data_IF_999974921648
#
_entry.id   IF_999974921648
#
_cell.length_a   1.000
_cell.length_b   1.000
_cell.length_c   1.000
_cell.angle_alpha   90.00
_cell.angle_beta   90.00
_cell.angle_gamma   90.00
#
_symmetry.space_group_name_H-M   'P 1'
#
loop_
_entity.id
_entity.type
_entity.pdbx_description
1 polymer ?
2 polymer ?
3 polymer ?
4 non-polymer ?
5 water ?
#
# COMPACT_ATOMS: atom_id res chain seq x y z
N UNK A 1 -20.18 6.14 -0.76
CA UNK A 1 -20.29 5.13 -1.80
C UNK A 1 -19.46 5.44 -3.04
N UNK A 2 -18.38 6.20 -2.90
CA UNK A 2 -17.50 6.47 -4.03
C UNK A 2 -16.52 5.32 -4.23
N UNK A 3 -15.90 5.29 -5.42
CA UNK A 3 -14.97 4.23 -5.77
C UNK A 3 -13.81 4.82 -6.53
N UNK A 4 -12.70 4.08 -6.55
CA UNK A 4 -11.50 4.56 -7.24
C UNK A 4 -10.90 3.44 -8.06
N UNK A 5 -10.25 3.80 -9.17
CA UNK A 5 -9.34 2.89 -9.85
C UNK A 5 -7.97 3.56 -9.88
N UNK A 6 -6.94 2.83 -9.47
CA UNK A 6 -5.59 3.38 -9.45
C UNK A 6 -4.59 2.36 -9.98
N UNK A 7 -3.61 2.84 -10.74
CA UNK A 7 -2.48 2.04 -11.18
C UNK A 7 -1.22 2.61 -10.54
N UNK A 8 -0.37 1.71 -10.02
CA UNK A 8 0.88 2.07 -9.36
C UNK A 8 2.02 1.42 -10.13
N UNK A 9 3.06 2.19 -10.41
CA UNK A 9 4.22 1.67 -11.14
C UNK A 9 5.49 1.98 -10.38
N UNK A 10 6.40 1.01 -10.30
CA UNK A 10 7.71 1.23 -9.69
C UNK A 10 8.79 0.67 -10.61
N UNK A 11 9.78 1.51 -10.96
CA UNK A 11 10.96 1.05 -11.69
C UNK A 11 12.21 1.36 -10.87
N UNK A 12 13.08 0.36 -10.71
CA UNK A 12 14.30 0.49 -9.88
C UNK A 12 15.51 0.05 -10.69
N UNK A 13 16.44 0.97 -10.92
CA UNK A 13 17.64 0.63 -11.68
C UNK A 13 18.53 -0.29 -10.87
N UNK A 14 19.26 -1.15 -11.57
CA UNK A 14 20.07 -2.20 -10.96
C UNK A 14 21.43 -2.25 -11.65
N UNK A 15 22.22 -1.19 -11.53
CA UNK A 15 23.41 -1.06 -12.39
C UNK A 15 24.27 -2.31 -12.33
N UNK A 16 24.61 -2.82 -13.52
CA UNK A 16 25.39 -4.04 -13.64
C UNK A 16 24.68 -5.32 -13.25
N UNK A 17 23.45 -5.25 -12.72
CA UNK A 17 22.69 -6.42 -12.32
C UNK A 17 21.45 -6.61 -13.19
N UNK A 18 21.55 -6.25 -14.46
CA UNK A 18 20.43 -6.39 -15.37
C UNK A 18 19.63 -5.11 -15.54
N UNK A 19 18.50 -5.27 -16.21
CA UNK A 19 17.60 -4.15 -16.47
C UNK A 19 16.80 -3.79 -15.23
N UNK A 20 16.22 -2.59 -15.18
CA UNK A 20 15.49 -2.17 -13.97
C UNK A 20 14.39 -3.14 -13.60
N UNK A 21 14.27 -3.40 -12.29
CA UNK A 21 13.09 -4.10 -11.78
C UNK A 21 11.87 -3.23 -12.00
N UNK A 22 10.79 -3.80 -12.52
CA UNK A 22 9.58 -3.06 -12.82
C UNK A 22 8.40 -3.83 -12.27
N UNK A 23 7.58 -3.16 -11.46
CA UNK A 23 6.41 -3.77 -10.84
C UNK A 23 5.23 -2.84 -11.05
N UNK A 24 4.14 -3.36 -11.60
CA UNK A 24 2.93 -2.58 -11.81
C UNK A 24 1.77 -3.28 -11.11
N UNK A 25 0.92 -2.52 -10.44
CA UNK A 25 -0.26 -3.09 -9.79
C UNK A 25 -1.45 -2.18 -10.05
N UNK A 26 -2.61 -2.80 -10.26
CA UNK A 26 -3.86 -2.06 -10.44
C UNK A 26 -4.79 -2.42 -9.30
N UNK A 27 -5.48 -1.41 -8.78
CA UNK A 27 -6.46 -1.54 -7.69
C UNK A 27 -7.81 -0.95 -8.10
N UNK A 28 -8.89 -1.58 -7.63
CA UNK A 28 -10.18 -0.90 -7.52
C UNK A 28 -10.44 -0.77 -6.03
N UNK A 29 -10.63 0.45 -5.55
CA UNK A 29 -10.68 0.74 -4.10
C UNK A 29 -9.42 0.14 -3.48
N UNK A 30 -9.53 -0.66 -2.42
CA UNK A 30 -8.38 -1.27 -1.77
C UNK A 30 -8.19 -2.73 -2.22
N UNK A 31 -8.71 -3.10 -3.38
CA UNK A 31 -8.67 -4.47 -3.85
C UNK A 31 -7.77 -4.54 -5.08
N UNK A 32 -6.66 -5.25 -4.97
CA UNK A 32 -5.79 -5.42 -6.11
C UNK A 32 -6.46 -6.32 -7.16
N UNK A 33 -6.33 -5.97 -8.44
CA UNK A 33 -6.96 -6.80 -9.46
C UNK A 33 -6.05 -7.19 -10.62
N UNK A 34 -4.91 -6.53 -10.82
CA UNK A 34 -3.95 -6.96 -11.83
C UNK A 34 -2.55 -6.67 -11.30
N UNK A 35 -1.57 -7.40 -11.84
CA UNK A 35 -0.18 -7.13 -11.53
C UNK A 35 0.68 -7.50 -12.72
N UNK A 36 1.85 -6.87 -12.76
CA UNK A 36 2.92 -7.24 -13.64
C UNK A 36 4.22 -7.12 -12.84
N UNK A 37 5.07 -8.14 -12.92
CA UNK A 37 6.38 -8.11 -12.26
C UNK A 37 7.41 -8.56 -13.27
N UNK A 38 8.37 -7.69 -13.56
CA UNK A 38 9.37 -7.98 -14.58
C UNK A 38 10.21 -9.20 -14.23
N UNK A 39 10.29 -9.57 -12.94
CA UNK A 39 11.06 -10.75 -12.54
C UNK A 39 10.21 -12.00 -12.46
N UNK A 40 8.90 -11.89 -12.74
CA UNK A 40 8.05 -13.07 -12.73
C UNK A 40 8.20 -13.85 -14.03
N UNK A 41 7.73 -15.09 -14.00
CA UNK A 41 7.95 -15.99 -15.13
C UNK A 41 7.05 -15.65 -16.32
N UNK A 42 5.79 -15.28 -16.07
CA UNK A 42 4.82 -15.18 -17.16
C UNK A 42 5.17 -14.06 -18.14
N UNK A 43 5.72 -12.94 -17.66
CA UNK A 43 5.89 -11.73 -18.50
C UNK A 43 4.56 -11.25 -19.09
N UNK A 44 3.49 -11.43 -18.34
CA UNK A 44 2.15 -11.04 -18.76
C UNK A 44 1.54 -10.20 -17.66
N UNK A 45 0.63 -9.30 -18.01
CA UNK A 45 -0.27 -8.78 -16.99
C UNK A 45 -1.12 -9.93 -16.49
N UNK A 46 -1.24 -10.07 -15.16
CA UNK A 46 -1.89 -11.24 -14.59
C UNK A 46 -3.08 -10.83 -13.72
N UNK A 47 -4.14 -11.64 -13.71
CA UNK A 47 -5.28 -11.37 -12.83
C UNK A 47 -4.97 -11.60 -11.36
N UNK A 48 -5.55 -10.78 -10.51
CA UNK A 48 -5.43 -10.93 -9.07
C UNK A 48 -6.77 -10.84 -8.33
N UNK A 49 -7.88 -10.66 -9.04
CA UNK A 49 -9.21 -10.72 -8.45
C UNK A 49 -10.10 -11.60 -9.32
N UNK A 50 -11.08 -12.28 -8.72
CA UNK A 50 -11.85 -13.23 -9.53
C UNK A 50 -12.65 -12.59 -10.65
N UNK A 51 -13.13 -11.36 -10.45
CA UNK A 51 -14.02 -10.75 -11.41
C UNK A 51 -13.30 -10.20 -12.64
N UNK A 52 -11.97 -10.13 -12.62
CA UNK A 52 -11.25 -9.72 -13.83
C UNK A 52 -10.92 -10.91 -14.73
N UNK A 53 -11.01 -12.15 -14.22
CA UNK A 53 -10.58 -13.29 -15.00
C UNK A 53 -11.43 -13.47 -16.26
N UNK A 54 -12.66 -12.96 -16.27
CA UNK A 54 -13.55 -13.14 -17.41
C UNK A 54 -13.15 -12.30 -18.61
N UNK A 55 -12.24 -11.34 -18.45
CA UNK A 55 -11.80 -10.55 -19.59
C UNK A 55 -11.13 -11.45 -20.62
N UNK A 56 -11.31 -11.09 -21.90
CA UNK A 56 -10.91 -11.95 -22.99
C UNK A 56 -9.43 -11.84 -23.32
N UNK A 57 -8.99 -12.70 -24.25
CA UNK A 57 -7.57 -12.71 -24.62
C UNK A 57 -7.08 -11.40 -25.16
N UNK A 58 -7.95 -10.67 -25.88
CA UNK A 58 -7.60 -9.34 -26.40
C UNK A 58 -7.24 -8.39 -25.27
N UNK A 59 -8.01 -8.44 -24.17
CA UNK A 59 -7.74 -7.58 -23.02
C UNK A 59 -6.36 -7.85 -22.45
N UNK A 60 -6.05 -9.13 -22.17
CA UNK A 60 -4.78 -9.44 -21.54
C UNK A 60 -3.60 -9.13 -22.45
N UNK A 61 -3.75 -9.35 -23.75
CA UNK A 61 -2.72 -8.96 -24.70
C UNK A 61 -2.49 -7.45 -24.65
N UNK A 62 -3.58 -6.68 -24.70
CA UNK A 62 -3.45 -5.23 -24.76
C UNK A 62 -2.88 -4.68 -23.45
N UNK A 63 -3.35 -5.19 -22.32
CA UNK A 63 -2.80 -4.72 -21.05
C UNK A 63 -1.33 -5.09 -20.89
N UNK A 64 -0.95 -6.28 -21.39
CA UNK A 64 0.47 -6.66 -21.33
C UNK A 64 1.33 -5.75 -22.18
N UNK A 65 0.86 -5.42 -23.40
CA UNK A 65 1.65 -4.55 -24.25
C UNK A 65 1.76 -3.14 -23.65
N UNK A 66 0.66 -2.62 -23.11
CA UNK A 66 0.69 -1.27 -22.58
C UNK A 66 1.57 -1.17 -21.33
N UNK A 67 1.57 -2.21 -20.48
CA UNK A 67 2.39 -2.14 -19.27
C UNK A 67 3.87 -2.33 -19.61
N UNK A 68 4.17 -3.17 -20.62
CA UNK A 68 5.55 -3.27 -21.06
C UNK A 68 6.02 -1.96 -21.68
N UNK A 69 5.14 -1.25 -22.38
CA UNK A 69 5.51 0.06 -22.91
C UNK A 69 5.78 1.07 -21.80
N UNK A 70 4.99 1.03 -20.72
CA UNK A 70 5.32 1.87 -19.57
C UNK A 70 6.71 1.53 -19.03
N UNK A 71 7.02 0.23 -18.92
CA UNK A 71 8.33 -0.15 -18.41
C UNK A 71 9.45 0.39 -19.28
N UNK A 72 9.25 0.40 -20.60
CA UNK A 72 10.30 0.88 -21.49
C UNK A 72 10.44 2.38 -21.39
N UNK A 73 9.34 3.11 -21.19
CA UNK A 73 9.42 4.56 -20.97
C UNK A 73 10.19 4.85 -19.69
N UNK A 74 9.86 4.14 -18.60
CA UNK A 74 10.57 4.35 -17.33
C UNK A 74 12.05 4.05 -17.45
N UNK A 75 12.42 2.97 -18.16
CA UNK A 75 13.81 2.66 -18.45
C UNK A 75 14.56 3.87 -19.05
N UNK A 76 13.97 4.51 -20.05
CA UNK A 76 14.57 5.71 -20.63
C UNK A 76 14.64 6.83 -19.61
N UNK A 77 13.52 7.04 -18.90
CA UNK A 77 13.44 8.17 -17.98
C UNK A 77 14.44 8.03 -16.84
N UNK A 78 14.77 6.80 -16.43
CA UNK A 78 15.78 6.64 -15.38
C UNK A 78 17.10 7.23 -15.84
N UNK A 79 17.48 7.00 -17.10
CA UNK A 79 18.69 7.60 -17.64
C UNK A 79 18.58 9.11 -17.74
N UNK A 80 17.43 9.61 -18.22
CA UNK A 80 17.26 11.05 -18.43
C UNK A 80 17.34 11.82 -17.11
N UNK A 81 16.68 11.31 -16.08
CA UNK A 81 16.64 12.00 -14.78
C UNK A 81 17.99 11.93 -14.09
N UNK A 82 18.74 10.85 -14.28
CA UNK A 82 20.12 10.82 -13.82
C UNK A 82 20.91 11.99 -14.40
N UNK A 83 20.68 12.31 -15.67
CA UNK A 83 21.33 13.47 -16.26
C UNK A 83 20.83 14.77 -15.68
N UNK A 84 19.51 14.91 -15.51
CA UNK A 84 18.95 16.16 -14.97
C UNK A 84 19.49 16.45 -13.58
N UNK A 85 19.63 15.43 -12.75
CA UNK A 85 20.09 15.59 -11.39
C UNK A 85 21.60 15.37 -11.25
N UNK A 86 22.32 15.25 -12.37
CA UNK A 86 23.78 15.19 -12.36
C UNK A 86 24.30 14.06 -11.45
N UNK A 87 23.74 12.86 -11.63
CA UNK A 87 24.14 11.69 -10.87
C UNK A 87 24.94 10.72 -11.72
N UNK A 88 25.72 9.87 -11.07
CA UNK A 88 26.55 8.90 -11.76
C UNK A 88 25.73 7.67 -12.14
N UNK A 89 26.30 6.83 -12.99
CA UNK A 89 25.66 5.59 -13.42
C UNK A 89 25.80 4.45 -12.42
N UNK A 90 26.53 4.64 -11.32
CA UNK A 90 26.78 3.53 -10.40
C UNK A 90 25.65 3.28 -9.41
N UNK A 91 24.83 4.27 -9.10
CA UNK A 91 23.82 4.12 -8.07
C UNK A 91 22.50 3.58 -8.60
N UNK A 92 21.72 3.01 -7.69
CA UNK A 92 20.36 2.59 -7.98
C UNK A 92 19.38 3.73 -7.69
N UNK A 93 18.44 3.94 -8.60
CA UNK A 93 17.44 5.00 -8.45
C UNK A 93 16.07 4.43 -8.78
N UNK A 94 15.04 5.19 -8.40
CA UNK A 94 13.66 4.72 -8.41
C UNK A 94 12.75 5.76 -9.05
N UNK A 95 11.93 5.34 -10.00
CA UNK A 95 10.80 6.15 -10.46
C UNK A 95 9.52 5.47 -10.00
N UNK A 96 8.62 6.27 -9.43
CA UNK A 96 7.30 5.80 -9.03
C UNK A 96 6.23 6.64 -9.70
N UNK A 97 5.17 6.00 -10.18
CA UNK A 97 4.06 6.67 -10.86
C UNK A 97 2.75 6.16 -10.27
N UNK A 98 1.82 7.07 -9.99
CA UNK A 98 0.47 6.64 -9.63
C UNK A 98 -0.53 7.47 -10.42
N UNK A 99 -1.54 6.83 -10.99
CA UNK A 99 -2.61 7.59 -11.62
C UNK A 99 -3.93 6.85 -11.51
N UNK A 100 -5.02 7.58 -11.73
CA UNK A 100 -6.33 6.93 -11.70
C UNK A 100 -7.46 7.93 -11.60
N UNK A 101 -8.63 7.42 -11.22
CA UNK A 101 -9.84 8.25 -11.23
C UNK A 101 -10.78 7.77 -10.13
N UNK A 102 -11.62 8.70 -9.66
CA UNK A 102 -12.68 8.42 -8.69
C UNK A 102 -14.05 8.65 -9.34
N UNK A 103 -15.02 7.80 -9.00
CA UNK A 103 -16.42 7.99 -9.39
C UNK A 103 -17.30 7.98 -8.15
N UNK A 104 -18.44 8.66 -8.24
CA UNK A 104 -19.41 8.64 -7.17
C UNK A 104 -20.28 7.40 -7.21
N UNK A 105 -21.17 7.29 -6.22
CA UNK A 105 -22.02 6.11 -6.15
C UNK A 105 -22.97 6.00 -7.34
N UNK A 106 -23.23 7.11 -8.04
CA UNK A 106 -24.05 7.09 -9.25
C UNK A 106 -23.21 6.94 -10.52
N UNK A 107 -21.91 6.66 -10.38
CA UNK A 107 -21.02 6.45 -11.49
C UNK A 107 -20.43 7.71 -12.08
N UNK A 108 -20.79 8.89 -11.59
CA UNK A 108 -20.29 10.13 -12.19
C UNK A 108 -18.81 10.34 -11.87
N UNK A 109 -18.07 10.88 -12.84
CA UNK A 109 -16.67 11.23 -12.62
C UNK A 109 -16.55 12.26 -11.50
N UNK A 110 -15.64 12.02 -10.56
CA UNK A 110 -15.36 12.98 -9.50
C UNK A 110 -14.02 13.67 -9.65
N UNK A 111 -12.94 12.92 -9.90
CA UNK A 111 -11.64 13.55 -10.05
C UNK A 111 -10.69 12.55 -10.70
N UNK A 112 -9.67 13.08 -11.34
CA UNK A 112 -8.61 12.26 -11.89
C UNK A 112 -7.27 12.74 -11.35
N UNK A 113 -6.27 11.88 -11.46
CA UNK A 113 -4.99 12.31 -10.90
C UNK A 113 -3.84 11.54 -11.53
N UNK A 114 -2.68 12.18 -11.53
CA UNK A 114 -1.44 11.52 -11.88
C UNK A 114 -0.28 12.20 -11.15
N UNK A 115 0.56 11.41 -10.48
CA UNK A 115 1.70 11.99 -9.79
C UNK A 115 2.90 11.07 -10.03
N UNK A 116 4.07 11.68 -10.22
CA UNK A 116 5.31 10.95 -10.44
C UNK A 116 6.33 11.37 -9.40
N UNK A 117 7.23 10.42 -9.06
CA UNK A 117 8.29 10.66 -8.09
C UNK A 117 9.62 10.15 -8.60
N UNK A 118 10.71 10.70 -8.06
CA UNK A 118 12.06 10.20 -8.34
C UNK A 118 12.77 10.05 -7.01
N UNK A 119 13.32 8.86 -6.75
CA UNK A 119 14.00 8.54 -5.48
C UNK A 119 13.15 8.89 -4.27
N UNK A 120 11.85 8.62 -4.38
CA UNK A 120 10.91 8.75 -3.29
C UNK A 120 10.50 10.15 -2.93
N UNK A 121 10.78 11.12 -3.80
CA UNK A 121 10.33 12.50 -3.62
C UNK A 121 9.54 12.95 -4.85
N UNK A 122 8.63 13.88 -4.63
CA UNK A 122 7.85 14.46 -5.73
C UNK A 122 8.74 14.86 -6.90
N UNK A 123 8.28 14.54 -8.11
CA UNK A 123 8.94 15.00 -9.33
C UNK A 123 8.01 15.90 -10.15
N UNK A 124 6.89 15.37 -10.64
CA UNK A 124 5.91 16.18 -11.38
C UNK A 124 4.52 15.60 -11.11
N UNK A 125 3.51 16.49 -11.12
CA UNK A 125 2.14 16.07 -10.88
C UNK A 125 1.21 16.82 -11.82
N UNK A 126 0.17 16.12 -12.27
CA UNK A 126 -0.94 16.77 -12.96
C UNK A 126 -1.80 17.50 -11.94
N UNK A 127 -2.19 18.73 -12.26
CA UNK A 127 -3.06 19.46 -11.34
C UNK A 127 -4.50 18.94 -11.43
N UNK A 128 -5.28 19.30 -10.41
CA UNK A 128 -6.66 18.81 -10.29
C UNK A 128 -7.52 19.17 -11.50
N UNK A 129 -7.24 20.29 -12.19
CA UNK A 129 -8.05 20.64 -13.36
C UNK A 129 -7.72 19.80 -14.58
N UNK A 130 -6.69 18.95 -14.51
CA UNK A 130 -6.25 18.05 -15.59
C UNK A 130 -5.76 18.83 -16.81
N UNK A 131 -5.33 20.06 -16.63
CA UNK A 131 -4.85 20.87 -17.74
C UNK A 131 -3.42 21.36 -17.59
N UNK A 132 -2.91 21.45 -16.37
CA UNK A 132 -1.59 22.02 -16.12
C UNK A 132 -0.80 21.09 -15.21
N UNK A 133 0.50 21.29 -15.19
CA UNK A 133 1.41 20.48 -14.38
C UNK A 133 2.06 21.32 -13.30
N UNK A 134 2.44 20.67 -12.21
CA UNK A 134 3.29 21.26 -11.16
C UNK A 134 4.57 20.44 -11.04
N UNK A 135 5.72 21.07 -11.36
CA UNK A 135 7.03 20.44 -11.20
C UNK A 135 7.58 20.74 -9.80
N UNK A 136 8.26 19.75 -9.19
CA UNK A 136 8.74 19.92 -7.83
C UNK A 136 10.03 20.76 -7.73
N UNK A 137 10.78 20.91 -8.83
CA UNK A 137 12.08 21.58 -8.76
C UNK A 137 12.46 21.96 -10.18
N UNK A 138 13.64 22.57 -10.33
CA UNK A 138 14.00 23.09 -11.65
C UNK A 138 14.32 21.97 -12.63
N UNK A 139 14.81 20.82 -12.16
CA UNK A 139 15.00 19.69 -13.06
C UNK A 139 13.66 19.21 -13.63
N UNK A 140 12.67 18.99 -12.76
CA UNK A 140 11.38 18.51 -13.23
C UNK A 140 10.69 19.52 -14.15
N UNK A 141 11.05 20.80 -14.08
CA UNK A 141 10.47 21.78 -14.99
C UNK A 141 10.89 21.52 -16.44
N UNK A 142 12.06 20.92 -16.66
CA UNK A 142 12.45 20.49 -18.00
C UNK A 142 11.42 19.53 -18.58
N UNK A 143 11.04 18.51 -17.79
CA UNK A 143 9.97 17.60 -18.22
C UNK A 143 8.66 18.33 -18.47
N UNK A 144 8.30 19.26 -17.57
CA UNK A 144 7.07 20.01 -17.72
C UNK A 144 7.04 20.76 -19.05
N UNK A 145 8.13 21.47 -19.39
CA UNK A 145 8.17 22.18 -20.67
C UNK A 145 7.98 21.23 -21.84
N UNK A 146 8.60 20.04 -21.77
CA UNK A 146 8.45 19.04 -22.82
C UNK A 146 7.01 18.53 -22.91
N UNK A 147 6.38 18.26 -21.77
CA UNK A 147 5.00 17.77 -21.78
C UNK A 147 4.01 18.87 -22.18
N UNK A 148 4.30 20.13 -21.84
CA UNK A 148 3.42 21.22 -22.28
C UNK A 148 3.44 21.36 -23.80
N UNK A 149 4.64 21.25 -24.39
CA UNK A 149 4.75 21.39 -25.85
C UNK A 149 4.17 20.19 -26.57
N UNK A 150 4.27 18.99 -25.97
CA UNK A 150 3.70 17.80 -26.59
C UNK A 150 2.22 17.62 -26.31
N UNK A 151 1.60 18.58 -25.61
CA UNK A 151 0.18 18.55 -25.23
C UNK A 151 -0.17 17.26 -24.53
N UNK A 152 0.73 16.82 -23.64
CA UNK A 152 0.56 15.56 -22.93
C UNK A 152 -0.68 15.61 -22.03
N UNK A 153 -0.95 16.77 -21.40
CA UNK A 153 -2.07 16.81 -20.46
C UNK A 153 -3.40 16.53 -21.16
N UNK A 154 -3.55 16.99 -22.41
CA UNK A 154 -4.82 16.73 -23.11
C UNK A 154 -5.00 15.24 -23.39
N UNK A 155 -3.93 14.54 -23.74
CA UNK A 155 -4.02 13.09 -23.97
C UNK A 155 -4.29 12.35 -22.68
N UNK A 156 -3.59 12.71 -21.61
CA UNK A 156 -3.80 12.08 -20.31
C UNK A 156 -5.21 12.36 -19.79
N UNK A 157 -5.69 13.59 -19.95
CA UNK A 157 -7.02 13.93 -19.45
C UNK A 157 -8.08 13.04 -20.09
N UNK A 158 -7.96 12.78 -21.40
CA UNK A 158 -8.92 11.93 -22.09
C UNK A 158 -8.96 10.53 -21.49
N UNK A 159 -7.83 10.06 -20.95
CA UNK A 159 -7.85 8.79 -20.24
C UNK A 159 -8.46 8.96 -18.85
N UNK A 160 -8.00 9.96 -18.08
CA UNK A 160 -8.35 10.02 -16.66
C UNK A 160 -9.82 10.36 -16.44
N UNK A 161 -10.38 11.27 -17.24
CA UNK A 161 -11.78 11.55 -17.05
C UNK A 161 -12.66 10.88 -18.10
N UNK A 162 -12.11 9.97 -18.90
CA UNK A 162 -12.91 9.25 -19.90
C UNK A 162 -12.72 7.75 -19.82
N UNK A 163 -11.65 7.24 -20.43
CA UNK A 163 -11.38 5.80 -20.49
C UNK A 163 -11.33 5.18 -19.11
N UNK A 164 -10.68 5.88 -18.16
CA UNK A 164 -10.53 5.37 -16.80
C UNK A 164 -11.89 5.16 -16.15
N UNK A 165 -12.79 6.13 -16.33
CA UNK A 165 -14.13 6.05 -15.79
C UNK A 165 -14.91 4.93 -16.45
N UNK A 166 -14.77 4.78 -17.79
CA UNK A 166 -15.45 3.70 -18.50
C UNK A 166 -15.11 2.33 -17.92
N UNK A 167 -13.82 2.08 -17.69
CA UNK A 167 -13.40 0.77 -17.21
C UNK A 167 -13.75 0.59 -15.75
N UNK A 168 -13.59 1.64 -14.94
CA UNK A 168 -13.97 1.51 -13.53
C UNK A 168 -15.46 1.14 -13.40
N UNK A 169 -16.33 1.80 -14.17
CA UNK A 169 -17.75 1.40 -14.17
C UNK A 169 -17.92 -0.06 -14.55
N UNK A 170 -17.21 -0.52 -15.58
CA UNK A 170 -17.33 -1.92 -15.98
C UNK A 170 -16.90 -2.85 -14.84
N UNK A 171 -15.77 -2.55 -14.21
CA UNK A 171 -15.26 -3.42 -13.14
C UNK A 171 -16.21 -3.44 -11.95
N UNK A 172 -16.78 -2.28 -11.60
CA UNK A 172 -17.71 -2.25 -10.48
C UNK A 172 -18.92 -3.13 -10.76
N UNK A 173 -19.38 -3.15 -12.01
CA UNK A 173 -20.47 -4.05 -12.36
C UNK A 173 -20.01 -5.50 -12.36
N UNK A 174 -18.85 -5.77 -12.98
CA UNK A 174 -18.38 -7.16 -13.05
C UNK A 174 -18.06 -7.72 -11.66
N UNK A 175 -17.63 -6.88 -10.73
CA UNK A 175 -17.24 -7.34 -9.40
C UNK A 175 -18.22 -6.97 -8.29
N UNK A 176 -19.47 -6.69 -8.67
CA UNK A 176 -20.43 -6.10 -7.73
C UNK A 176 -20.61 -6.97 -6.50
N UNK A 177 -20.56 -8.29 -6.66
CA UNK A 177 -20.77 -9.18 -5.54
C UNK A 177 -19.74 -9.00 -4.42
N UNK A 178 -18.64 -8.29 -4.68
CA UNK A 178 -17.59 -8.07 -3.69
C UNK A 178 -17.19 -6.61 -3.52
N UNK A 179 -17.08 -5.84 -4.61
CA UNK A 179 -16.56 -4.48 -4.49
C UNK A 179 -17.53 -3.54 -3.77
N UNK A 180 -18.83 -3.81 -3.81
CA UNK A 180 -19.80 -2.93 -3.17
C UNK A 180 -19.99 -3.19 -1.68
N UNK A 181 -19.40 -4.27 -1.15
CA UNK A 181 -19.56 -4.61 0.26
C UNK A 181 -18.61 -3.79 1.13
N UNK A 182 -19.10 -3.35 2.28
CA UNK A 182 -18.31 -2.61 3.24
C UNK A 182 -18.45 -3.31 4.59
N UNK A 183 -17.31 -3.72 5.17
CA UNK A 183 -17.30 -4.54 6.38
C UNK A 183 -16.97 -3.70 7.61
N UNK A 184 -17.84 -3.64 8.61
CA UNK A 184 -17.64 -2.74 9.74
C UNK A 184 -16.60 -3.29 10.71
N UNK A 185 -15.90 -2.41 11.44
CA UNK A 185 -14.88 -2.89 12.37
C UNK A 185 -15.51 -3.57 13.58
N UNK A 186 -14.92 -4.71 13.93
CA UNK A 186 -15.20 -5.35 15.22
C UNK A 186 -14.18 -4.84 16.22
N UNK A 187 -14.67 -4.30 17.34
CA UNK A 187 -13.84 -3.58 18.30
C UNK A 187 -13.84 -4.26 19.67
N UNK A 188 -12.69 -4.21 20.33
CA UNK A 188 -12.58 -4.65 21.72
C UNK A 188 -11.37 -3.95 22.32
N UNK A 189 -11.25 -4.02 23.65
CA UNK A 189 -10.13 -3.42 24.33
C UNK A 189 -9.42 -4.49 25.14
N UNK A 190 -8.10 -4.34 25.29
CA UNK A 190 -7.31 -5.23 26.11
C UNK A 190 -6.52 -4.42 27.13
N UNK A 191 -6.04 -5.12 28.16
CA UNK A 191 -5.44 -4.49 29.32
C UNK A 191 -4.22 -5.31 29.71
N UNK A 192 -3.06 -4.65 29.81
CA UNK A 192 -1.78 -5.32 29.99
C UNK A 192 -0.94 -4.56 31.02
N UNK A 193 -0.84 -5.05 32.25
CA UNK A 193 0.06 -4.42 33.22
C UNK A 193 1.49 -4.37 32.70
N UNK A 194 2.17 -3.26 32.95
CA UNK A 194 3.59 -3.15 32.63
C UNK A 194 4.44 -3.08 33.88
N UNK A 195 3.82 -2.96 35.04
CA UNK A 195 4.48 -2.89 36.34
C UNK A 195 3.38 -3.05 37.39
N UNK A 196 3.73 -2.88 38.66
CA UNK A 196 2.73 -2.90 39.72
C UNK A 196 1.82 -1.68 39.67
N UNK A 197 2.18 -0.63 38.93
CA UNK A 197 1.50 0.65 39.01
C UNK A 197 1.01 1.20 37.68
N UNK A 198 1.32 0.57 36.55
CA UNK A 198 0.86 1.06 35.25
C UNK A 198 0.42 -0.08 34.37
N UNK A 199 -0.48 0.22 33.44
CA UNK A 199 -0.99 -0.77 32.50
C UNK A 199 -1.20 -0.14 31.13
N UNK A 200 -1.00 -0.95 30.09
CA UNK A 200 -1.31 -0.56 28.72
C UNK A 200 -2.77 -0.90 28.40
N UNK A 201 -3.54 0.09 27.98
CA UNK A 201 -4.85 -0.15 27.40
C UNK A 201 -4.70 -0.09 25.87
N UNK A 202 -5.17 -1.13 25.19
CA UNK A 202 -5.06 -1.23 23.74
C UNK A 202 -6.47 -1.37 23.15
N UNK A 203 -6.80 -0.48 22.23
CA UNK A 203 -8.10 -0.49 21.55
C UNK A 203 -7.92 -1.09 20.17
N UNK A 204 -8.76 -2.06 19.84
CA UNK A 204 -8.59 -2.86 18.64
C UNK A 204 -9.74 -2.65 17.66
N UNK A 205 -9.40 -2.49 16.39
CA UNK A 205 -10.37 -2.54 15.29
C UNK A 205 -9.96 -3.65 14.35
N UNK A 206 -10.87 -4.60 14.08
CA UNK A 206 -10.52 -5.76 13.28
C UNK A 206 -11.53 -5.98 12.16
N UNK A 207 -11.07 -6.68 11.12
CA UNK A 207 -11.93 -7.17 10.05
C UNK A 207 -12.70 -6.12 9.25
N UNK A 208 -12.12 -4.95 9.01
CA UNK A 208 -12.89 -3.89 8.39
C UNK A 208 -12.46 -3.65 6.93
N UNK A 209 -13.40 -3.18 6.13
CA UNK A 209 -13.13 -2.79 4.75
C UNK A 209 -14.08 -1.65 4.41
N UNK A 210 -13.62 -0.59 3.74
CA UNK A 210 -12.25 -0.35 3.27
C UNK A 210 -11.32 -0.02 4.42
N UNK A 211 -10.09 0.33 4.07
CA UNK A 211 -9.03 0.44 5.05
C UNK A 211 -9.11 1.72 5.86
N UNK A 212 -9.72 2.77 5.32
CA UNK A 212 -9.77 4.05 6.03
C UNK A 212 -10.50 3.87 7.35
N UNK A 213 -9.89 4.38 8.43
CA UNK A 213 -10.45 4.25 9.77
C UNK A 213 -9.75 5.25 10.68
N UNK A 214 -10.42 5.64 11.76
CA UNK A 214 -9.86 6.53 12.77
C UNK A 214 -10.00 5.92 14.15
N UNK A 215 -8.90 5.86 14.90
CA UNK A 215 -8.90 5.44 16.30
C UNK A 215 -8.31 6.55 17.15
N UNK A 216 -9.02 6.95 18.20
CA UNK A 216 -8.61 8.05 19.07
C UNK A 216 -8.77 7.67 20.54
N UNK A 217 -7.80 8.08 21.37
CA UNK A 217 -7.90 7.96 22.82
C UNK A 217 -8.18 9.32 23.43
N UNK A 218 -9.09 9.35 24.40
CA UNK A 218 -9.41 10.55 25.17
C UNK A 218 -9.33 10.25 26.65
N UNK A 219 -8.92 11.25 27.43
CA UNK A 219 -8.84 11.15 28.89
C UNK A 219 -9.66 12.26 29.50
N UNK A 220 -10.77 11.89 30.15
CA UNK A 220 -11.69 12.85 30.76
C UNK A 220 -12.09 13.92 29.75
N UNK A 221 -12.55 13.49 28.58
CA UNK A 221 -12.91 14.40 27.51
C UNK A 221 -11.76 14.91 26.68
N UNK A 222 -10.67 15.33 27.32
CA UNK A 222 -9.53 15.86 26.61
C UNK A 222 -8.81 14.75 25.85
N UNK A 223 -8.07 15.16 24.82
CA UNK A 223 -7.42 14.18 23.95
C UNK A 223 -5.98 13.94 24.39
N UNK A 224 -5.38 12.88 23.85
CA UNK A 224 -4.07 12.41 24.29
C UNK A 224 -3.22 12.05 23.07
N UNK A 225 -3.16 12.95 22.09
CA UNK A 225 -2.45 12.66 20.85
C UNK A 225 -0.96 12.44 21.09
N UNK A 226 -0.39 13.11 22.11
CA UNK A 226 1.04 12.99 22.39
C UNK A 226 1.38 11.73 23.17
N UNK A 227 0.43 11.14 23.90
CA UNK A 227 0.69 10.01 24.77
C UNK A 227 0.08 8.72 24.23
N UNK A 228 -0.19 8.66 22.93
CA UNK A 228 -0.87 7.53 22.30
C UNK A 228 0.08 6.85 21.33
N UNK A 229 0.14 5.52 21.37
CA UNK A 229 0.82 4.76 20.34
C UNK A 229 -0.19 4.23 19.33
N UNK A 230 0.04 4.54 18.05
CA UNK A 230 -0.90 4.18 17.00
C UNK A 230 -0.12 3.47 15.89
N UNK A 231 -0.44 2.20 15.63
CA UNK A 231 0.24 1.50 14.55
C UNK A 231 -0.42 1.82 13.21
N UNK A 232 0.34 1.60 12.13
CA UNK A 232 -0.20 1.73 10.79
C UNK A 232 -1.28 0.68 10.53
N UNK A 233 -2.31 1.08 9.78
CA UNK A 233 -3.33 0.14 9.35
C UNK A 233 -2.71 -0.99 8.55
N UNK A 234 -3.13 -2.24 8.82
CA UNK A 234 -2.42 -3.35 8.20
C UNK A 234 -3.38 -4.35 7.60
N UNK A 235 -2.98 -5.05 6.54
CA UNK A 235 -3.87 -6.04 5.92
C UNK A 235 -3.92 -7.34 6.71
N UNK A 236 -5.13 -7.88 6.85
CA UNK A 236 -5.25 -9.23 7.44
C UNK A 236 -4.78 -10.28 6.45
N UNK A 237 -4.86 -10.00 5.15
CA UNK A 237 -4.52 -10.97 4.12
C UNK A 237 -5.72 -11.68 3.53
N UNK A 238 -6.91 -11.44 4.08
CA UNK A 238 -8.16 -11.98 3.56
C UNK A 238 -8.98 -10.93 2.85
N UNK A 239 -8.46 -9.72 2.70
CA UNK A 239 -9.17 -8.61 2.09
C UNK A 239 -9.63 -7.54 3.07
N UNK A 240 -9.58 -7.82 4.37
CA UNK A 240 -9.92 -6.84 5.40
C UNK A 240 -8.66 -6.28 6.05
N UNK A 241 -8.84 -5.26 6.88
CA UNK A 241 -7.75 -4.56 7.54
C UNK A 241 -7.89 -4.61 9.07
N UNK A 242 -6.81 -4.23 9.75
CA UNK A 242 -6.72 -4.25 11.21
C UNK A 242 -5.94 -3.01 11.68
N UNK A 243 -6.25 -2.56 12.89
CA UNK A 243 -5.51 -1.44 13.48
C UNK A 243 -5.67 -1.47 14.99
N UNK A 244 -4.69 -0.93 15.71
CA UNK A 244 -4.88 -0.69 17.13
C UNK A 244 -4.21 0.59 17.57
N UNK A 245 -4.69 1.11 18.70
CA UNK A 245 -4.15 2.28 19.38
C UNK A 245 -3.99 1.95 20.85
N UNK A 246 -2.94 2.48 21.49
CA UNK A 246 -2.64 2.11 22.88
C UNK A 246 -2.23 3.34 23.69
N UNK A 247 -2.44 3.24 25.00
CA UNK A 247 -2.12 4.30 25.95
C UNK A 247 -1.71 3.64 27.26
N UNK A 248 -0.65 4.17 27.89
CA UNK A 248 -0.21 3.71 29.20
C UNK A 248 -0.90 4.55 30.26
N UNK A 249 -1.52 3.91 31.23
CA UNK A 249 -2.34 4.61 32.21
C UNK A 249 -1.94 4.15 33.61
N UNK A 250 -2.22 4.97 34.62
CA UNK A 250 -1.97 4.53 36.00
C UNK A 250 -3.00 3.48 36.43
N UNK A 251 -2.53 2.48 37.17
CA UNK A 251 -3.42 1.44 37.66
C UNK A 251 -4.46 2.05 38.59
N UNK A 252 -5.73 1.69 38.35
CA UNK A 252 -6.84 2.24 39.10
C UNK A 252 -7.52 3.42 38.44
N UNK A 253 -6.96 3.94 37.35
CA UNK A 253 -7.54 5.07 36.63
C UNK A 253 -8.03 4.68 35.24
N UNK A 254 -8.16 3.37 34.96
CA UNK A 254 -8.57 2.93 33.64
C UNK A 254 -9.89 3.54 33.20
N UNK A 255 -10.82 3.77 34.13
CA UNK A 255 -12.16 4.25 33.80
C UNK A 255 -12.18 5.65 33.21
N UNK A 256 -11.08 6.38 33.30
CA UNK A 256 -11.01 7.75 32.79
C UNK A 256 -10.66 7.83 31.32
N UNK A 257 -10.41 6.71 30.67
CA UNK A 257 -9.97 6.67 29.29
C UNK A 257 -11.05 6.09 28.40
N UNK A 258 -11.14 6.62 27.18
CA UNK A 258 -12.10 6.14 26.19
C UNK A 258 -11.44 6.06 24.83
N UNK A 259 -11.67 4.97 24.13
CA UNK A 259 -11.26 4.84 22.74
C UNK A 259 -12.43 5.16 21.84
N UNK A 260 -12.16 5.85 20.73
CA UNK A 260 -13.20 6.30 19.80
C UNK A 260 -12.87 5.77 18.42
N UNK A 261 -13.87 5.15 17.77
CA UNK A 261 -13.69 4.43 16.52
C UNK A 261 -14.59 5.05 15.48
N UNK A 262 -14.03 5.35 14.31
CA UNK A 262 -14.77 5.92 13.19
C UNK A 262 -14.45 5.10 11.95
N UNK A 263 -15.49 4.57 11.32
CA UNK A 263 -15.39 3.86 10.07
C UNK A 263 -16.64 4.20 9.28
N UNK A 264 -16.49 4.31 7.95
CA UNK A 264 -17.63 4.63 7.11
C UNK A 264 -18.78 3.65 7.33
N UNK A 265 -18.46 2.39 7.67
CA UNK A 265 -19.45 1.37 7.89
C UNK A 265 -20.14 1.39 9.24
N UNK A 266 -19.75 2.28 10.14
CA UNK A 266 -20.36 2.33 11.47
C UNK A 266 -21.51 3.31 11.45
N UNK A 267 -22.75 2.86 11.74
CA UNK A 267 -23.87 3.80 11.82
C UNK A 267 -23.62 4.98 12.74
N UNK A 268 -23.07 4.75 13.91
CA UNK A 268 -22.64 5.79 14.82
C UNK A 268 -21.22 5.49 15.24
N UNK A 269 -20.44 6.51 15.60
CA UNK A 269 -19.09 6.24 16.13
C UNK A 269 -19.16 5.43 17.42
N UNK A 270 -18.27 4.46 17.53
CA UNK A 270 -18.21 3.60 18.70
C UNK A 270 -17.32 4.22 19.76
N UNK A 271 -17.73 4.06 21.02
CA UNK A 271 -16.93 4.51 22.16
C UNK A 271 -16.77 3.34 23.11
N UNK A 272 -15.52 3.07 23.50
CA UNK A 272 -15.19 1.97 24.40
C UNK A 272 -14.50 2.50 25.63
N UNK A 273 -14.80 1.88 26.79
CA UNK A 273 -14.19 2.24 28.05
C UNK A 273 -13.88 0.94 28.78
N UNK A 274 -12.76 0.90 29.49
CA UNK A 274 -12.40 -0.31 30.20
C UNK A 274 -13.33 -0.58 31.38
N UNK B 2 16.46 10.67 2.25
CA UNK B 2 16.08 9.87 1.09
C UNK B 2 15.92 8.40 1.47
N UNK B 3 16.34 8.04 2.68
CA UNK B 3 16.26 6.66 3.15
C UNK B 3 15.41 6.60 4.42
N UNK B 4 14.41 5.72 4.42
CA UNK B 4 13.42 5.64 5.48
C UNK B 4 13.37 4.20 5.99
N UNK B 5 13.42 4.02 7.30
CA UNK B 5 13.57 2.65 7.79
C UNK B 5 12.22 1.96 7.90
N UNK B 6 12.15 0.64 7.68
CA UNK B 6 10.85 -0.03 7.72
C UNK B 6 10.22 -0.03 9.10
N UNK B 7 8.91 0.13 9.12
CA UNK B 7 8.09 -0.19 10.27
C UNK B 7 7.63 -1.64 10.11
N UNK B 8 7.75 -2.42 11.18
CA UNK B 8 7.53 -3.87 11.10
C UNK B 8 6.43 -4.25 12.06
N UNK B 9 5.47 -5.04 11.57
CA UNK B 9 4.45 -5.64 12.41
C UNK B 9 4.35 -7.12 12.09
N UNK B 10 4.33 -7.95 13.14
CA UNK B 10 4.20 -9.40 13.02
C UNK B 10 2.93 -9.80 13.76
N UNK B 11 2.03 -10.50 13.06
CA UNK B 11 0.71 -10.76 13.60
C UNK B 11 0.06 -11.90 12.82
N UNK B 12 -1.00 -12.44 13.41
CA UNK B 12 -1.78 -13.51 12.81
C UNK B 12 -2.99 -12.92 12.09
N UNK B 13 -3.43 -13.61 11.04
CA UNK B 13 -4.63 -13.17 10.33
C UNK B 13 -5.85 -13.14 11.24
N UNK B 14 -6.12 -14.26 11.91
CA UNK B 14 -7.23 -14.38 12.86
C UNK B 14 -6.70 -14.52 14.28
N UNK B 15 -7.51 -14.17 15.29
CA UNK B 15 -7.11 -14.42 16.68
C UNK B 15 -6.59 -15.84 16.85
N UNK B 16 -5.47 -15.97 17.55
CA UNK B 16 -4.71 -17.22 17.54
C UNK B 16 -5.30 -18.23 18.52
N UNK B 17 -5.30 -19.49 18.10
CA UNK B 17 -5.76 -20.62 18.92
C UNK B 17 -4.86 -21.79 18.60
N UNK B 18 -4.19 -22.34 19.63
CA UNK B 18 -3.23 -23.39 19.36
C UNK B 18 -3.90 -24.64 18.77
N UNK B 19 -3.21 -25.28 17.83
CA UNK B 19 -3.72 -26.43 17.12
C UNK B 19 -4.51 -26.11 15.87
N UNK B 20 -4.82 -24.84 15.60
CA UNK B 20 -5.73 -24.46 14.53
C UNK B 20 -4.99 -23.69 13.44
N UNK B 21 -5.18 -24.09 12.19
CA UNK B 21 -4.52 -23.43 11.07
C UNK B 21 -4.86 -21.95 11.07
N UNK B 22 -3.87 -21.13 10.71
CA UNK B 22 -3.97 -19.69 10.71
C UNK B 22 -2.99 -19.17 9.66
N UNK B 23 -2.82 -17.85 9.61
CA UNK B 23 -1.83 -17.23 8.75
C UNK B 23 -0.96 -16.31 9.58
N UNK B 24 0.35 -16.46 9.41
CA UNK B 24 1.33 -15.60 10.06
C UNK B 24 1.74 -14.52 9.08
N UNK B 25 1.56 -13.26 9.48
CA UNK B 25 1.84 -12.10 8.64
C UNK B 25 3.04 -11.31 9.16
N UNK B 26 3.82 -10.76 8.23
CA UNK B 26 4.81 -9.74 8.55
C UNK B 26 4.57 -8.57 7.59
N UNK B 27 4.12 -7.45 8.11
CA UNK B 27 3.82 -6.28 7.32
C UNK B 27 4.93 -5.26 7.51
N UNK B 28 5.60 -4.88 6.43
CA UNK B 28 6.67 -3.90 6.48
C UNK B 28 6.23 -2.70 5.66
N UNK B 29 6.33 -1.51 6.23
CA UNK B 29 5.79 -0.33 5.57
C UNK B 29 6.68 0.86 5.87
N UNK B 30 6.47 1.93 5.10
CA UNK B 30 7.17 3.18 5.36
C UNK B 30 8.62 3.22 4.96
N UNK B 31 9.07 2.31 4.10
CA UNK B 31 10.50 2.25 3.82
C UNK B 31 10.84 2.74 2.41
N UNK B 32 12.10 3.18 2.28
CA UNK B 32 12.68 3.62 1.02
C UNK B 32 14.19 3.57 1.19
N UNK B 33 14.90 3.00 0.26
CA UNK B 33 14.43 2.41 -1.00
C UNK B 33 13.73 1.05 -0.83
N UNK B 34 13.36 0.44 -1.96
CA UNK B 34 12.44 -0.69 -1.96
C UNK B 34 13.13 -2.04 -1.72
N UNK B 35 14.44 -2.13 -1.90
CA UNK B 35 15.11 -3.41 -1.64
C UNK B 35 15.05 -3.74 -0.16
N UNK B 36 14.58 -4.95 0.13
CA UNK B 36 14.35 -5.39 1.49
C UNK B 36 14.39 -6.90 1.48
N UNK B 37 14.92 -7.47 2.54
CA UNK B 37 14.88 -8.91 2.74
C UNK B 37 13.97 -9.15 3.93
N UNK B 38 12.98 -10.00 3.73
CA UNK B 38 12.08 -10.38 4.82
C UNK B 38 12.01 -11.89 4.86
N UNK B 39 12.34 -12.47 6.02
CA UNK B 39 12.16 -13.90 6.25
C UNK B 39 11.26 -14.08 7.46
N UNK B 40 10.38 -15.07 7.41
CA UNK B 40 9.64 -15.49 8.59
C UNK B 40 10.43 -16.61 9.25
N UNK B 41 10.46 -16.62 10.58
CA UNK B 41 11.29 -17.55 11.32
C UNK B 41 10.43 -18.43 12.21
N UNK B 42 10.81 -19.70 12.31
CA UNK B 42 10.18 -20.65 13.23
C UNK B 42 11.30 -21.19 14.12
N UNK B 43 11.25 -20.85 15.41
CA UNK B 43 12.30 -21.22 16.36
C UNK B 43 13.69 -20.86 15.81
N UNK B 44 13.78 -19.67 15.22
CA UNK B 44 15.03 -19.16 14.69
C UNK B 44 15.38 -19.61 13.28
N UNK B 45 14.63 -20.53 12.69
CA UNK B 45 14.95 -21.08 11.38
C UNK B 45 14.02 -20.53 10.33
N UNK B 46 14.58 -20.24 9.15
CA UNK B 46 13.83 -19.65 8.05
C UNK B 46 12.71 -20.57 7.60
N UNK B 47 11.49 -20.05 7.54
CA UNK B 47 10.35 -20.80 7.02
C UNK B 47 10.41 -20.79 5.50
N UNK B 48 10.22 -21.96 4.88
CA UNK B 48 10.51 -22.08 3.46
C UNK B 48 9.39 -21.53 2.57
N UNK B 49 8.14 -21.91 2.86
CA UNK B 49 7.03 -21.52 1.99
C UNK B 49 6.41 -20.24 2.51
N UNK B 50 6.94 -19.10 2.04
CA UNK B 50 6.44 -17.78 2.43
C UNK B 50 6.11 -17.01 1.17
N UNK B 51 4.89 -16.48 1.10
CA UNK B 51 4.45 -15.67 -0.03
C UNK B 51 4.55 -14.19 0.32
N UNK B 52 4.48 -13.33 -0.70
CA UNK B 52 4.47 -11.91 -0.42
C UNK B 52 3.64 -11.17 -1.46
N UNK B 53 3.10 -10.03 -1.05
CA UNK B 53 2.31 -9.17 -1.92
C UNK B 53 3.19 -8.48 -2.96
N UNK B 54 2.56 -7.90 -3.97
CA UNK B 54 3.30 -7.13 -4.96
C UNK B 54 3.60 -5.75 -4.42
N UNK B 55 4.85 -5.30 -4.58
CA UNK B 55 5.30 -4.01 -4.07
C UNK B 55 4.34 -2.89 -4.49
N UNK B 56 3.92 -2.09 -3.51
CA UNK B 56 3.12 -0.90 -3.75
C UNK B 56 3.61 0.17 -2.79
N UNK B 57 3.01 1.36 -2.84
CA UNK B 57 3.52 2.45 -2.04
C UNK B 57 2.39 3.36 -1.61
N UNK B 58 2.70 4.17 -0.60
CA UNK B 58 1.76 5.06 0.06
C UNK B 58 1.81 6.44 -0.56
N UNK B 59 0.91 7.32 -0.11
CA UNK B 59 0.88 8.68 -0.65
C UNK B 59 2.21 9.41 -0.50
N UNK B 60 2.98 9.12 0.56
CA UNK B 60 4.27 9.78 0.74
C UNK B 60 5.40 9.07 -0.01
N UNK B 61 5.08 8.14 -0.90
CA UNK B 61 5.97 7.37 -1.77
C UNK B 61 6.71 6.25 -1.03
N UNK B 62 6.54 6.10 0.29
CA UNK B 62 7.20 5.00 0.96
C UNK B 62 6.52 3.67 0.60
N UNK B 63 7.30 2.60 0.62
CA UNK B 63 6.86 1.29 0.16
C UNK B 63 6.25 0.46 1.30
N UNK B 64 5.45 -0.53 0.91
CA UNK B 64 4.95 -1.50 1.87
C UNK B 64 4.78 -2.86 1.20
N UNK B 65 4.96 -3.94 2.00
CA UNK B 65 4.86 -5.33 1.56
C UNK B 65 4.26 -6.15 2.68
N UNK B 66 3.47 -7.17 2.32
CA UNK B 66 3.00 -8.20 3.23
C UNK B 66 3.68 -9.51 2.89
N UNK B 67 4.36 -10.11 3.87
CA UNK B 67 4.85 -11.47 3.76
C UNK B 67 3.96 -12.37 4.61
N UNK B 68 3.65 -13.57 4.12
CA UNK B 68 2.70 -14.40 4.84
C UNK B 68 2.93 -15.88 4.55
N UNK B 69 2.50 -16.70 5.51
CA UNK B 69 2.56 -18.14 5.36
C UNK B 69 1.51 -18.74 6.27
N UNK B 70 0.96 -19.87 5.83
CA UNK B 70 0.06 -20.61 6.68
C UNK B 70 0.88 -21.33 7.73
N UNK B 71 0.46 -21.24 8.98
CA UNK B 71 1.08 -22.00 10.06
C UNK B 71 0.00 -22.53 10.99
N UNK B 72 0.38 -23.47 11.84
CA UNK B 72 -0.47 -23.92 12.93
C UNK B 72 0.24 -23.55 14.22
N UNK B 73 -0.25 -22.57 14.99
CA UNK B 73 0.50 -22.11 16.17
C UNK B 73 0.52 -23.18 17.24
N UNK B 74 1.73 -23.50 17.71
CA UNK B 74 1.95 -24.31 18.90
C UNK B 74 2.56 -23.41 19.97
N UNK B 75 2.17 -23.60 21.23
CA UNK B 75 2.57 -22.59 22.20
C UNK B 75 4.05 -22.63 22.55
N UNK B 76 4.77 -23.68 22.15
CA UNK B 76 6.21 -23.71 22.36
C UNK B 76 7.00 -23.16 21.17
N UNK B 77 6.42 -23.15 19.97
CA UNK B 77 7.13 -22.61 18.82
C UNK B 77 7.17 -21.09 18.88
N UNK B 78 8.34 -20.54 18.61
CA UNK B 78 8.52 -19.10 18.55
C UNK B 78 8.57 -18.67 17.10
N UNK B 79 7.82 -17.64 16.78
CA UNK B 79 7.78 -17.09 15.44
C UNK B 79 8.32 -15.67 15.46
N UNK B 80 8.98 -15.29 14.39
CA UNK B 80 9.51 -13.94 14.26
C UNK B 80 9.61 -13.57 12.79
N UNK B 81 9.74 -12.27 12.57
CA UNK B 81 10.02 -11.73 11.26
C UNK B 81 11.40 -11.08 11.31
N UNK B 82 12.26 -11.45 10.37
CA UNK B 82 13.60 -10.89 10.27
C UNK B 82 13.70 -10.04 9.01
N UNK B 83 14.03 -8.76 9.19
CA UNK B 83 14.01 -7.78 8.12
C UNK B 83 15.38 -7.18 7.99
N UNK B 84 15.92 -7.17 6.78
CA UNK B 84 17.15 -6.44 6.48
C UNK B 84 16.90 -5.35 5.44
N UNK B 85 17.50 -4.18 5.68
CA UNK B 85 17.30 -3.00 4.85
C UNK B 85 18.53 -2.12 5.04
N UNK B 86 18.80 -1.26 4.06
CA UNK B 86 20.02 -0.45 4.14
C UNK B 86 20.03 0.46 5.35
N UNK B 87 18.87 0.83 5.88
CA UNK B 87 18.80 1.68 7.06
C UNK B 87 19.15 0.95 8.36
N UNK B 88 19.32 -0.37 8.32
CA UNK B 88 19.55 -1.17 9.51
C UNK B 88 21.00 -1.60 9.58
N UNK B 89 21.57 -1.54 10.78
CA UNK B 89 22.94 -2.00 10.97
C UNK B 89 23.01 -3.51 10.93
N UNK B 90 22.15 -4.17 11.70
CA UNK B 90 21.94 -5.60 11.62
C UNK B 90 20.47 -5.88 11.32
N UNK B 91 20.17 -7.07 10.80
CA UNK B 91 18.76 -7.43 10.58
C UNK B 91 17.96 -7.32 11.87
N UNK B 92 16.78 -6.74 11.76
CA UNK B 92 15.91 -6.53 12.90
C UNK B 92 15.00 -7.74 13.03
N UNK B 93 14.98 -8.33 14.22
CA UNK B 93 14.08 -9.44 14.49
C UNK B 93 12.97 -8.91 15.39
N UNK B 94 11.74 -9.06 14.94
CA UNK B 94 10.56 -8.71 15.72
C UNK B 94 9.85 -10.00 16.03
N UNK B 95 9.74 -10.32 17.32
CA UNK B 95 9.06 -11.54 17.72
C UNK B 95 7.55 -11.34 17.68
N UNK B 96 6.83 -12.40 17.34
CA UNK B 96 5.38 -12.37 17.35
C UNK B 96 4.86 -12.37 18.78
N UNK B 97 4.08 -11.36 19.14
CA UNK B 97 3.40 -11.26 20.42
C UNK B 97 1.89 -11.27 20.17
N UNK B 98 1.17 -12.19 20.82
CA UNK B 98 -0.27 -12.34 20.54
C UNK B 98 -1.09 -11.11 20.89
N UNK B 99 -0.55 -10.21 21.73
CA UNK B 99 -1.28 -9.05 22.21
C UNK B 99 -1.06 -7.82 21.34
N UNK B 100 -0.33 -7.93 20.25
CA UNK B 100 -0.05 -6.78 19.39
C UNK B 100 -0.34 -7.05 17.91
N UNK C 1 -8.50 -0.81 -17.06
CA UNK C 1 -7.45 -0.85 -18.07
C UNK C 1 -6.58 0.39 -17.91
N UNK C 2 -5.26 0.26 -18.05
CA UNK C 2 -4.44 1.44 -17.80
C UNK C 2 -4.17 2.16 -19.12
N UNK C 3 -3.42 3.24 -19.03
CA UNK C 3 -3.31 4.20 -20.12
C UNK C 3 -2.33 3.73 -21.18
N UNK C 4 -2.72 3.84 -22.45
CA UNK C 4 -1.85 3.47 -23.54
C UNK C 4 -1.21 4.67 -24.21
N UNK C 5 -0.50 5.48 -23.43
CA UNK C 5 0.13 6.69 -23.96
C UNK C 5 1.36 7.19 -23.23
N UNK C 6 2.57 7.55 -23.92
CA UNK C 6 3.88 7.67 -23.23
C UNK C 6 4.73 8.76 -23.90
N UNK C 7 4.75 9.95 -23.10
CA UNK C 7 5.88 10.71 -23.60
C UNK C 7 7.00 10.64 -22.57
N UNK C 8 8.24 10.47 -23.03
CA UNK C 8 9.35 10.36 -22.12
C UNK C 8 9.57 11.70 -21.38
N UNK C 9 10.27 11.63 -20.27
CA UNK C 9 10.52 12.80 -19.42
C UNK C 9 11.70 13.65 -19.89
X LIG D 1 -5.24 0.22 -1.71
X LIG D 1 -4.81 0.15 -0.39
X LIG D 1 -4.79 1.57 -2.27
X LIG D 1 -3.47 1.52 -2.66
X LIG D 1 -5.73 1.84 -3.47
X LIG D 1 -5.66 3.20 -3.75
X LIG E 1 -5.84 -10.09 14.77
X LIG E 1 -6.87 -10.81 15.38
X LIG E 1 -4.52 -10.60 15.37
X LIG E 1 -3.43 -10.38 14.50
X LIG E 1 -4.36 -9.85 16.71
X LIG E 1 -3.24 -10.38 17.35
#
# INVERSE_FOLDING_TARGET
GSHSMRYFFTSVSRPGRGEPRFIAVGYVDDTQFVRFDSDAASQRMEPRAPWIEQEGPEYWDQETRNVKAQSQTDRVDLGTLRGYYNQSEAGSHTIQIMYGCDVGSDGRFLRGYRQDAYDGKDYIALNEDLRSWTAADMAAQITKRKWEAAHEAEQLRAYLDGTCVEWLRRYLENGKETLQRTDPPKTHMTHHPISDHEATLRCWALGFYPAEITLTWQRDGEDQTQDTELVETRPAGDGTFQKWAAVVVPSGEEQRYTCHVQHEGLPKPLTLRW
MIQRTPKIQVYSRHPAENGKSNFLNCYVSGFHPSDIEVDLLKNGERIEKVEHSDLSFSKDWSFYLLYYTEFTPTEKDEYACRVNHVTLSQPKIVKWDRDM
AHHGGXTTK
GOL C1 O1 C2 O2 C3 O3
GOL C1 O1 C2 O2 C3 O3
#
